data_IF_235605015707
#
_entry.id   IF_235605015707
#
_cell.length_a   1.000
_cell.length_b   1.000
_cell.length_c   1.000
_cell.angle_alpha   90.00
_cell.angle_beta   90.00
_cell.angle_gamma   90.00
#
_symmetry.space_group_name_H-M   'P 1'
#
loop_
_entity.id
_entity.type
_entity.pdbx_description
1 polymer ?
#
# COMPACT_ATOMS: atom_id res chain seq x y z
N UNK A 1 -1.79 1.23 -27.88
CA UNK A 1 -1.39 2.23 -27.02
C UNK A 1 -2.98 2.45 -27.29
N UNK A 2 -3.18 3.50 -28.67
CA UNK A 2 -4.43 3.80 -29.19
C UNK A 2 -5.80 2.75 -29.30
N UNK A 3 -5.34 1.46 -29.95
CA UNK A 3 -6.73 0.52 -29.90
C UNK A 3 -7.12 -0.04 -28.12
N UNK A 4 -5.86 0.33 -27.20
CA UNK A 4 -6.54 -0.04 -26.10
C UNK A 4 -7.41 1.45 -24.95
N UNK A 5 -6.93 2.37 -25.45
CA UNK A 5 -7.82 3.70 -25.17
C UNK A 5 -9.08 3.83 -26.02
N UNK A 6 -8.93 2.90 -27.13
CA UNK A 6 -10.83 3.00 -27.59
C UNK A 6 -11.47 1.78 -26.94
N UNK A 7 -10.69 0.62 -26.67
CA UNK A 7 -11.67 -0.48 -26.56
C UNK A 7 -11.81 -0.43 -24.50
N UNK A 8 -11.16 0.56 -23.93
CA UNK A 8 -11.04 0.21 -22.49
C UNK A 8 -11.81 1.43 -21.71
N UNK A 9 -12.95 1.41 -21.29
CA UNK A 9 -13.41 2.12 -20.06
C UNK A 9 -12.93 3.39 -19.71
N UNK A 10 -13.12 4.83 -19.60
CA UNK A 10 -12.34 5.65 -18.92
C UNK A 10 -12.13 5.26 -17.47
N UNK A 11 -11.28 4.87 -16.43
CA UNK A 11 -10.77 4.89 -15.41
C UNK A 11 -11.89 5.08 -13.70
N UNK A 12 -11.82 6.96 -14.19
CA UNK A 12 -12.32 7.13 -13.59
C UNK A 12 -14.13 6.78 -13.10
N UNK A 13 -14.40 6.34 -14.61
CA UNK A 13 -16.39 5.94 -15.00
C UNK A 13 -16.20 4.42 -14.12
N UNK A 14 -15.07 4.13 -13.54
CA UNK A 14 -15.25 2.48 -12.94
C UNK A 14 -15.58 2.75 -11.44
N UNK A 15 -14.75 3.45 -10.70
CA UNK A 15 -14.87 4.34 -9.73
C UNK A 15 -16.17 3.64 -8.92
N UNK A 16 -17.44 4.17 -9.07
CA UNK A 16 -18.94 4.11 -8.74
C UNK A 16 -19.34 2.47 -8.53
N UNK A 17 -18.86 1.61 -9.53
CA UNK A 17 -19.43 0.17 -10.10
C UNK A 17 -18.52 -0.57 -9.56
N UNK A 18 -17.15 -0.56 -9.28
CA UNK A 18 -16.29 -1.31 -8.83
C UNK A 18 -16.45 -1.53 -6.97
N UNK A 19 -16.56 -2.93 -7.07
CA UNK A 19 -17.03 -3.60 -5.92
C UNK A 19 -15.59 -4.52 -5.82
N UNK A 20 -15.30 -4.90 -4.27
CA UNK A 20 -14.22 -5.66 -3.77
C UNK A 20 -13.61 -5.14 -2.90
N UNK A 21 -12.31 -6.27 -2.58
CA UNK A 21 -10.79 -5.37 -2.17
C UNK A 21 -9.47 -5.70 -2.73
N UNK A 22 -8.63 -4.26 -2.51
CA UNK A 22 -7.44 -5.10 -3.02
C UNK A 22 -6.46 -4.60 -1.87
N UNK A 23 -5.66 -5.62 -1.65
CA UNK A 23 -4.61 -6.38 -0.55
C UNK A 23 -3.22 -6.14 -1.40
N UNK A 24 -3.06 -5.49 -0.22
CA UNK A 24 -1.59 -5.21 -0.65
C UNK A 24 -0.41 -5.37 0.52
N UNK A 25 0.76 -6.18 -0.18
CA UNK A 25 1.84 -6.59 1.82
C UNK A 25 2.74 -7.66 0.60
N UNK A 26 3.87 -7.86 1.90
CA UNK A 26 4.56 -8.72 1.19
C UNK A 26 4.52 -9.85 2.21
N UNK A 27 5.52 -10.80 1.91
CA UNK A 27 5.32 -11.95 2.32
C UNK A 27 7.12 -12.43 2.59
N UNK A 28 7.44 -11.94 4.03
CA UNK A 28 9.21 -12.38 4.23
C UNK A 28 9.13 -13.43 5.03
N UNK A 29 10.10 -14.19 4.18
CA UNK A 29 10.64 -15.80 4.71
C UNK A 29 12.16 -15.84 5.18
N UNK A 30 12.54 -16.13 6.66
CA UNK A 30 13.80 -16.10 7.23
C UNK A 30 13.88 -16.62 8.01
N UNK A 31 14.99 -16.44 8.99
CA UNK A 31 15.52 -16.93 9.99
C UNK A 31 15.70 -15.76 11.36
N UNK A 32 14.73 -16.10 12.43
CA UNK A 32 15.29 -15.57 13.23
C UNK A 32 15.43 -15.90 14.72
N UNK A 33 16.29 -16.27 15.49
CA UNK A 33 16.92 -17.06 16.76
C UNK A 33 16.99 -18.21 16.89
N UNK A 34 17.34 -18.95 15.30
CA UNK A 34 17.48 -20.25 15.05
C UNK A 34 16.16 -20.78 14.44
N UNK A 35 14.95 -20.41 14.67
CA UNK A 35 13.51 -20.64 13.98
C UNK A 35 13.13 -19.64 12.24
N UNK A 36 13.17 -21.31 11.81
CA UNK A 36 12.76 -20.08 10.37
C UNK A 36 11.05 -19.81 10.64
N UNK A 37 11.17 -18.74 10.01
CA UNK A 37 9.40 -17.37 10.15
C UNK A 37 9.25 -17.40 8.98
N UNK A 38 7.99 -17.30 9.06
CA UNK A 38 7.71 -16.51 7.59
C UNK A 38 6.50 -15.14 8.29
N UNK A 39 6.16 -14.26 7.48
CA UNK A 39 5.69 -13.11 8.02
C UNK A 39 4.98 -12.57 6.94
N UNK A 40 3.82 -12.29 7.15
CA UNK A 40 2.93 -11.67 6.51
C UNK A 40 2.60 -10.16 6.75
N UNK A 41 3.14 -9.09 6.35
CA UNK A 41 2.40 -7.61 6.48
C UNK A 41 1.73 -6.96 4.90
N UNK A 42 0.39 -6.55 5.82
CA UNK A 42 -0.46 -6.45 4.36
C UNK A 42 -1.73 -5.51 4.70
N UNK A 43 -2.09 -4.67 4.02
CA UNK A 43 -3.06 -4.14 3.89
C UNK A 43 -4.38 -4.15 3.20
N UNK A 44 -5.52 -3.89 3.56
CA UNK A 44 -6.62 -4.21 2.76
C UNK A 44 -7.64 -3.01 2.77
N UNK A 45 -7.67 -2.45 1.33
CA UNK A 45 -8.52 -1.41 1.16
C UNK A 45 -9.98 -1.60 0.27
N UNK A 46 -11.05 -1.63 1.06
CA UNK A 46 -12.41 -1.73 0.37
C UNK A 46 -12.77 -0.62 -0.89
N UNK A 47 -12.86 -1.23 -2.25
CA UNK A 47 -13.47 -0.04 -3.00
C UNK A 47 -14.27 0.72 -2.95
N UNK A 48 -15.56 0.65 -1.99
CA UNK A 48 -16.72 0.98 -1.49
C UNK A 48 -16.62 2.51 -0.70
N UNK A 49 -16.06 1.77 0.05
CA UNK A 49 -15.72 2.70 1.20
C UNK A 49 -14.28 3.48 0.72
N UNK A 50 -13.54 3.51 -0.06
CA UNK A 50 -12.21 4.35 -0.48
C UNK A 50 -13.19 5.26 -1.85
N UNK A 51 -14.41 4.82 -2.23
CA UNK A 51 -15.06 5.36 -3.27
C UNK A 51 -15.82 6.40 -2.35
N UNK A 52 -16.64 6.10 -1.25
CA UNK A 52 -17.00 6.78 -0.55
C UNK A 52 -16.45 8.22 0.22
N UNK A 53 -15.52 7.90 0.67
CA UNK A 53 -14.34 9.12 0.97
C UNK A 53 -13.58 9.74 0.41
N UNK A 54 -13.27 9.57 -0.83
CA UNK A 54 -12.96 10.31 -1.90
C UNK A 54 -13.35 10.69 -3.42
N UNK A 55 -14.13 9.56 -3.65
CA UNK A 55 -14.78 9.39 -5.12
C UNK A 55 -13.82 9.22 -6.20
N UNK A 56 -12.64 8.19 -5.21
CA UNK A 56 -11.88 7.26 -5.83
C UNK A 56 -12.01 5.98 -5.83
N UNK A 57 -11.77 4.86 -6.04
CA UNK A 57 -11.39 3.34 -6.52
C UNK A 57 -10.28 3.08 -5.48
N UNK A 58 -10.57 1.88 -4.24
CA UNK A 58 -9.04 1.82 -3.66
C UNK A 58 -7.72 1.45 -4.35
N UNK A 59 -7.72 1.49 -5.82
CA UNK A 59 -6.67 1.13 -5.98
C UNK A 59 -5.80 2.51 -6.06
N UNK A 60 -6.44 3.91 -6.31
CA UNK A 60 -5.93 5.05 -6.72
C UNK A 60 -5.68 5.38 -5.31
N UNK A 61 -6.67 5.12 -4.25
CA UNK A 61 -6.79 5.43 -2.59
C UNK A 61 -5.11 4.65 -2.22
N UNK A 62 -4.87 3.42 -2.22
CA UNK A 62 -3.76 3.01 -1.86
C UNK A 62 -2.53 3.32 -2.71
N UNK A 63 -2.41 3.91 -3.33
CA UNK A 63 -1.50 4.84 -4.51
C UNK A 63 -1.22 6.17 -4.17
N UNK A 64 -1.92 6.95 -4.23
CA UNK A 64 -2.08 8.10 -3.38
C UNK A 64 -1.77 8.48 -1.69
N UNK A 65 -2.40 7.75 -0.82
CA UNK A 65 -2.20 7.68 0.58
C UNK A 65 -0.69 7.59 0.62
N UNK A 66 0.26 6.65 0.49
CA UNK A 66 1.38 6.76 0.40
C UNK A 66 2.39 7.39 0.05
N UNK A 67 2.26 7.92 -1.36
CA UNK A 67 3.01 8.97 -2.20
C UNK A 67 2.96 10.28 -1.32
N UNK A 68 1.45 10.97 -0.58
CA UNK A 68 1.03 11.80 0.42
C UNK A 68 1.85 11.85 1.42
N UNK A 69 1.82 10.35 2.29
CA UNK A 69 2.74 10.54 3.33
C UNK A 69 4.34 10.40 3.42
N UNK A 70 4.89 9.82 2.24
CA UNK A 70 6.07 10.12 1.52
C UNK A 70 6.87 11.66 1.56
N UNK A 71 6.22 12.01 1.05
CA UNK A 71 5.91 13.97 0.62
C UNK A 71 5.75 14.30 2.50
N UNK A 72 5.02 14.12 2.95
CA UNK A 72 4.91 14.67 4.10
C UNK A 72 5.70 14.65 5.10
N UNK A 73 6.35 13.25 5.49
CA UNK A 73 7.70 12.99 6.12
C UNK A 73 8.70 13.55 5.75
N UNK A 74 9.01 13.90 4.39
CA UNK A 74 9.81 14.74 3.88
C UNK A 74 10.08 16.21 4.11
N UNK A 75 9.05 17.17 4.27
CA UNK A 75 8.30 18.42 4.72
C UNK A 75 8.01 18.62 5.87
N UNK A 76 8.08 17.91 6.67
CA UNK A 76 8.24 17.88 8.01
C UNK A 76 9.59 17.38 8.83
N UNK A 77 10.50 16.87 7.35
CA UNK A 77 12.00 16.71 8.00
C UNK A 77 11.58 15.63 8.96
N UNK A 78 11.14 14.13 9.06
CA UNK A 78 11.17 13.20 9.73
C UNK A 78 12.11 12.23 8.82
N UNK A 79 11.71 12.48 7.80
CA UNK A 79 12.92 11.81 6.35
C UNK A 79 13.77 12.65 5.67
N UNK A 80 14.86 12.52 5.76
CA UNK A 80 15.77 13.80 5.48
C UNK A 80 16.94 12.83 4.64
N UNK A 81 17.76 13.24 4.03
CA UNK A 81 18.76 13.03 2.94
C UNK A 81 19.01 13.84 1.90
N UNK A 82 20.47 13.79 1.29
CA UNK A 82 20.76 14.32 0.02
C UNK A 82 20.62 13.21 -1.26
N UNK A 83 19.92 13.58 -2.05
CA UNK A 83 20.06 12.93 -3.22
C UNK A 83 18.82 11.99 -3.82
N UNK A 84 19.06 10.82 -4.10
CA UNK A 84 18.24 9.48 -4.38
C UNK A 84 18.41 8.57 -3.74
N UNK A 85 16.93 7.97 -2.88
CA UNK A 85 17.53 7.21 -1.91
C UNK A 85 16.03 6.32 -2.88
N UNK A 86 16.26 4.56 -2.43
CA UNK A 86 15.22 3.76 -1.85
C UNK A 86 14.45 3.86 -1.29
N UNK A 87 13.55 3.67 -0.98
CA UNK A 87 12.35 4.26 0.71
C UNK A 87 12.75 3.38 1.48
N UNK A 88 13.43 1.93 1.34
CA UNK A 88 14.26 1.06 2.17
C UNK A 88 15.18 1.51 3.31
N UNK A 89 15.74 2.76 2.41
CA UNK A 89 16.57 3.02 3.48
C UNK A 89 16.18 3.94 4.46
N UNK A 90 14.98 4.49 4.48
CA UNK A 90 14.25 5.52 5.49
C UNK A 90 13.64 4.86 6.37
N UNK A 91 13.44 5.02 7.60
CA UNK A 91 13.19 4.50 8.96
C UNK A 91 11.36 4.41 8.63
N UNK A 92 10.55 3.10 8.82
CA UNK A 92 9.41 2.70 8.18
C UNK A 92 8.75 3.20 9.58
N UNK A 93 9.00 3.54 10.77
CA UNK A 93 8.02 3.74 11.73
C UNK A 93 7.10 4.59 10.92
N UNK A 94 7.56 6.05 11.20
CA UNK A 94 6.92 7.21 11.15
C UNK A 94 5.77 6.54 10.29
N UNK A 95 6.25 6.18 8.50
CA UNK A 95 5.37 5.77 7.72
C UNK A 95 4.05 4.82 8.29
N UNK A 96 5.21 4.15 8.56
CA UNK A 96 4.04 3.09 8.99
C UNK A 96 2.59 3.43 9.87
N UNK A 97 3.23 4.34 10.85
CA UNK A 97 1.85 4.76 11.64
C UNK A 97 1.33 5.82 11.14
N UNK A 98 1.37 6.38 9.91
CA UNK A 98 0.95 7.35 9.21
C UNK A 98 0.13 7.00 8.45
N UNK A 99 -0.16 5.35 7.67
CA UNK A 99 -0.91 4.83 7.02
C UNK A 99 -1.81 4.16 8.45
N UNK A 100 -1.73 4.14 8.95
CA UNK A 100 -2.96 3.68 10.08
C UNK A 100 -3.82 4.99 10.21
N UNK A 101 -2.85 6.09 10.29
CA UNK A 101 -3.67 7.23 10.83
C UNK A 101 -4.86 7.86 9.05
N UNK A 102 -4.23 7.35 7.96
CA UNK A 102 -4.85 7.69 6.75
C UNK A 102 -5.35 6.97 6.11
N UNK A 103 -6.11 6.17 7.19
CA UNK A 103 -7.34 4.49 6.18
C UNK A 103 -6.84 3.66 5.70
N UNK A 104 -5.37 3.16 5.47
CA UNK A 104 -5.00 2.21 5.67
C UNK A 104 -4.18 1.26 6.30
N UNK A 105 -4.78 1.03 7.18
CA UNK A 105 -3.93 0.21 8.60
C UNK A 105 -3.77 -1.16 8.39
N UNK A 106 -2.67 -1.36 8.34
CA UNK A 106 -1.72 -2.49 8.02
C UNK A 106 -1.35 -3.53 9.35
N UNK A 107 -1.72 -4.33 8.77
CA UNK A 107 -1.65 -5.81 9.85
C UNK A 107 -0.43 -6.52 9.48
N UNK A 108 -0.12 -7.21 10.22
CA UNK A 108 1.11 -8.32 10.98
C UNK A 108 0.25 -9.70 10.98
N UNK A 109 0.92 -10.77 10.56
CA UNK A 109 0.63 -11.98 10.19
C UNK A 109 1.56 -13.17 10.39
N UNK A 110 1.81 -14.07 10.98
CA UNK A 110 3.08 -15.39 10.89
C UNK A 110 2.27 -15.90 10.52
N UNK A 111 2.76 -16.68 9.54
CA UNK A 111 2.43 -18.18 8.61
C UNK A 111 3.22 -19.31 9.20
N UNK A 112 2.56 -20.48 9.11
CA UNK A 112 2.98 -21.95 9.69
C UNK A 112 3.82 -21.94 8.48
N UNK A 113 3.72 -21.49 7.33
CA UNK A 113 4.00 -22.27 6.18
C UNK A 113 4.62 -21.18 5.42
N UNK A 114 5.93 -21.30 4.36
CA UNK A 114 5.70 -20.64 3.42
C UNK A 114 4.51 -20.52 2.47
N UNK A 115 4.12 -19.68 1.45
CA UNK A 115 3.60 -19.87 0.30
C UNK A 115 4.14 -20.56 -0.77
N UNK A 116 4.03 -21.95 -0.76
CA UNK A 116 4.13 -22.28 -2.38
C UNK A 116 3.02 -21.69 -3.57
N UNK A 117 4.21 -20.81 -4.47
CA UNK A 117 3.41 -20.57 -5.33
C UNK A 117 3.60 -21.18 -6.56
#
# INVERSE_FOLDING_TARGET
>A
LQFLKAVLPEPSSLGSTTRGKTNIGDIATGEKDGQKKTVYVYNICDHEDAYAETGNQAVSYTTGVPAMIGAALMLTGAWRGEGVFNIEQLDPDPFMDMLNRHGLPWQVKELEQPLDF
#
